data_IF_765496146232
#
_entry.id   IF_765496146232
#
_cell.length_a   1.000
_cell.length_b   1.000
_cell.length_c   1.000
_cell.angle_alpha   90.00
_cell.angle_beta   90.00
_cell.angle_gamma   90.00
#
_symmetry.space_group_name_H-M   'P 1'
#
loop_
_entity.id
_entity.type
_entity.pdbx_description
1 polymer ?
#
# COMPACT_ATOMS: atom_id res chain seq x y z
N UNK A 1 -22.55 -17.87 -9.32
CA UNK A 1 -21.93 -16.71 -8.57
C UNK A 1 -23.43 -15.14 -9.05
N UNK A 2 -24.31 -15.37 -9.70
CA UNK A 2 -25.30 -14.52 -9.80
C UNK A 2 -26.14 -14.23 -8.89
N UNK A 3 -26.28 -14.61 -7.91
CA UNK A 3 -27.47 -14.50 -6.78
C UNK A 3 -27.84 -13.32 -6.09
N UNK A 4 -26.20 -12.82 -5.84
CA UNK A 4 -26.32 -11.69 -4.87
C UNK A 4 -26.46 -10.49 -5.72
N UNK A 5 -26.30 -10.48 -7.28
CA UNK A 5 -26.70 -9.04 -7.97
C UNK A 5 -28.16 -8.88 -8.24
N UNK A 6 -28.91 -8.30 -7.33
CA UNK A 6 -30.21 -8.51 -7.71
C UNK A 6 -30.47 -6.80 -8.60
N UNK A 7 -31.71 -6.64 -9.38
CA UNK A 7 -31.29 -5.57 -10.08
C UNK A 7 -31.82 -4.21 -9.05
N UNK A 8 -32.30 -4.56 -8.17
CA UNK A 8 -32.08 -3.30 -7.03
C UNK A 8 -30.36 -3.03 -6.49
N UNK A 9 -29.70 -3.77 -6.52
CA UNK A 9 -28.18 -4.06 -6.14
C UNK A 9 -27.48 -3.34 -7.45
N UNK A 10 -28.28 -3.43 -8.75
CA UNK A 10 -27.40 -2.66 -10.26
C UNK A 10 -27.31 -1.51 -9.97
N UNK A 11 -28.97 -0.91 -9.81
CA UNK A 11 -29.97 0.35 -10.10
C UNK A 11 -28.68 1.04 -8.55
N UNK A 12 -28.57 0.60 -7.25
CA UNK A 12 -27.68 1.37 -6.77
C UNK A 12 -26.21 1.72 -7.22
N UNK A 13 -25.80 0.40 -7.79
CA UNK A 13 -24.01 0.84 -8.16
C UNK A 13 -24.06 1.48 -9.54
N UNK A 14 -25.56 1.64 -10.31
CA UNK A 14 -25.23 2.38 -11.37
C UNK A 14 -25.80 4.08 -10.88
N UNK A 15 -26.06 4.29 -9.78
CA UNK A 15 -26.60 5.88 -9.28
C UNK A 15 -25.62 5.82 -8.39
N UNK A 16 -24.61 5.17 -7.89
CA UNK A 16 -23.46 5.37 -7.37
C UNK A 16 -22.29 5.69 -8.30
N UNK A 17 -22.40 5.21 -9.20
CA UNK A 17 -21.40 5.20 -10.17
C UNK A 17 -21.07 6.76 -11.25
N UNK A 18 -22.71 7.04 -11.24
CA UNK A 18 -23.27 7.89 -12.18
C UNK A 18 -23.12 8.95 -11.38
N UNK A 19 -23.30 9.52 -10.10
CA UNK A 19 -23.12 10.29 -8.90
C UNK A 19 -21.57 10.90 -9.05
N UNK A 20 -20.38 9.26 -8.89
CA UNK A 20 -19.10 9.86 -8.91
C UNK A 20 -19.15 10.53 -10.56
N UNK A 21 -19.30 9.75 -11.80
CA UNK A 21 -19.16 10.57 -12.79
C UNK A 21 -19.54 12.49 -13.29
N UNK A 22 -20.66 12.28 -12.37
CA UNK A 22 -21.10 13.77 -12.84
C UNK A 22 -20.73 14.58 -11.45
N UNK A 23 -19.67 14.18 -10.74
CA UNK A 23 -18.73 14.98 -10.37
C UNK A 23 -17.45 14.88 -10.56
N UNK A 24 -17.03 14.17 -11.31
CA UNK A 24 -15.61 14.38 -12.46
C UNK A 24 -15.59 15.01 -13.57
N UNK A 25 -17.23 15.10 -14.02
CA UNK A 25 -17.48 16.07 -15.40
C UNK A 25 -17.40 17.31 -15.36
N UNK A 26 -16.90 18.19 -14.18
CA UNK A 26 -16.05 19.32 -14.07
C UNK A 26 -15.13 19.96 -13.97
N UNK A 27 -14.70 18.55 -14.14
CA UNK A 27 -13.22 18.94 -13.20
C UNK A 27 -11.79 18.31 -14.77
N UNK A 28 -11.45 19.49 -14.92
CA UNK A 28 -10.05 19.91 -15.55
C UNK A 28 -9.17 18.55 -15.98
N UNK A 29 -8.99 18.42 -16.99
CA UNK A 29 -7.96 17.08 -17.28
C UNK A 29 -7.97 16.08 -16.63
N UNK A 30 -7.48 15.20 -17.39
CA UNK A 30 -7.42 13.50 -16.77
C UNK A 30 -6.14 13.97 -15.18
N UNK A 31 -6.34 13.18 -14.21
CA UNK A 31 -5.03 13.59 -13.20
C UNK A 31 -4.16 13.36 -13.79
N UNK A 32 -2.90 14.57 -13.85
CA UNK A 32 -1.91 14.16 -14.02
C UNK A 32 -0.48 13.30 -13.01
N UNK A 33 0.46 12.65 -13.06
CA UNK A 33 1.56 11.98 -12.47
C UNK A 33 1.62 12.76 -10.76
N UNK A 34 1.34 14.67 -10.86
CA UNK A 34 1.33 14.83 -9.47
C UNK A 34 0.14 14.93 -8.29
N UNK A 35 -0.60 14.05 -8.83
CA UNK A 35 -1.68 13.49 -7.90
C UNK A 35 -1.42 12.46 -7.36
N UNK A 36 -0.58 11.92 -7.41
CA UNK A 36 0.15 10.79 -6.82
C UNK A 36 0.85 10.80 -5.61
N UNK A 37 1.26 12.49 -5.36
CA UNK A 37 2.28 12.95 -4.41
C UNK A 37 1.60 12.72 -2.94
N UNK A 38 0.29 13.08 -2.86
CA UNK A 38 -0.21 12.38 -1.41
C UNK A 38 0.32 10.69 -0.85
N UNK A 39 -0.39 9.94 -2.12
CA UNK A 39 -0.05 8.81 -1.88
C UNK A 39 1.59 8.08 -1.74
N UNK A 40 2.48 8.93 -2.31
CA UNK A 40 3.74 8.54 -2.71
C UNK A 40 4.21 8.72 -1.23
N UNK A 41 4.03 10.13 -0.40
CA UNK A 41 4.15 10.85 0.77
C UNK A 41 3.95 9.76 2.00
N UNK A 42 2.26 9.36 1.62
CA UNK A 42 1.84 8.48 2.31
C UNK A 42 2.48 6.99 3.12
N UNK A 43 2.78 6.48 1.43
CA UNK A 43 3.63 5.13 1.76
C UNK A 43 5.54 5.88 1.81
N UNK A 44 5.98 6.43 1.67
CA UNK A 44 7.45 6.69 1.68
C UNK A 44 7.38 7.51 3.19
N UNK A 45 6.56 8.37 4.16
CA UNK A 45 6.91 8.41 5.04
C UNK A 45 7.03 7.78 6.58
N UNK A 46 6.74 6.18 6.23
CA UNK A 46 7.37 5.29 7.25
C UNK A 46 9.26 5.22 6.92
N UNK A 47 9.46 5.67 5.69
CA UNK A 47 10.64 5.28 5.45
C UNK A 47 11.74 6.41 6.04
N UNK A 48 10.94 7.79 5.79
CA UNK A 48 11.50 9.04 6.67
C UNK A 48 12.07 8.74 8.15
N UNK A 49 12.22 7.94 8.52
CA UNK A 49 13.16 7.98 10.01
C UNK A 49 12.00 7.26 11.74
N UNK A 50 11.15 6.82 11.54
CA UNK A 50 10.22 6.23 12.34
C UNK A 50 10.58 4.81 12.45
N UNK A 51 10.99 4.04 11.18
CA UNK A 51 11.21 2.90 10.99
C UNK A 51 9.84 1.88 10.81
N UNK A 52 10.01 1.02 10.47
CA UNK A 52 8.98 -0.29 10.77
C UNK A 52 8.38 -0.95 12.13
N UNK A 53 7.19 -0.07 12.25
CA UNK A 53 6.36 -0.39 13.23
C UNK A 53 5.71 -1.67 13.30
N UNK A 54 6.20 -2.27 14.98
CA UNK A 54 5.50 -3.33 15.14
C UNK A 54 4.46 -3.53 15.49
N UNK A 55 3.36 -2.66 15.12
CA UNK A 55 1.85 -2.47 15.54
C UNK A 55 1.01 -2.82 14.16
N UNK A 56 0.18 -3.82 14.39
CA UNK A 56 -0.95 -4.16 13.63
C UNK A 56 -1.54 -3.13 13.27
N UNK A 57 -2.16 -1.96 13.63
CA UNK A 57 -3.03 -1.12 12.78
C UNK A 57 -2.01 -0.07 12.16
N UNK A 58 -0.47 0.13 12.50
CA UNK A 58 0.34 0.81 11.54
C UNK A 58 0.85 -0.33 10.27
N UNK A 59 0.85 -1.35 10.44
CA UNK A 59 1.64 -2.30 9.54
C UNK A 59 0.16 -2.39 8.40
N UNK A 60 -0.94 -3.15 8.45
CA UNK A 60 -1.93 -2.67 7.96
C UNK A 60 -2.61 -1.08 7.10
N UNK A 61 -2.02 0.07 7.63
CA UNK A 61 -2.45 1.17 7.41
C UNK A 61 -1.07 1.55 6.15
N UNK A 62 0.09 1.17 6.69
CA UNK A 62 1.10 0.99 5.01
C UNK A 62 1.23 0.00 4.30
N UNK A 63 -0.04 -1.14 4.40
CA UNK A 63 0.07 -1.63 3.06
C UNK A 63 -1.92 -1.04 2.81
N UNK A 64 -2.24 -1.30 3.11
CA UNK A 64 -3.69 0.11 2.46
C UNK A 64 -2.67 1.40 1.75
N UNK A 65 -1.95 1.85 2.23
CA UNK A 65 -1.59 2.84 1.55
C UNK A 65 -0.79 2.39 0.35
N UNK A 66 0.20 1.06 0.50
CA UNK A 66 0.62 0.89 -0.92
C UNK A 66 -0.27 0.58 -1.94
N UNK A 67 -1.77 -0.52 -1.15
CA UNK A 67 -2.35 -0.54 -2.54
C UNK A 67 -3.03 0.37 -3.54
N UNK A 68 -3.38 1.15 -2.49
CA UNK A 68 -3.83 2.51 -2.67
C UNK A 68 -3.30 3.43 -4.08
N UNK A 69 -2.05 3.37 -3.75
CA UNK A 69 -0.83 3.79 -4.76
C UNK A 69 -1.06 3.24 -6.26
N UNK A 70 -0.79 1.74 -5.97
CA UNK A 70 -0.96 1.02 -7.37
C UNK A 70 -2.25 1.36 -7.58
N UNK A 71 -3.51 1.44 -7.41
CA UNK A 71 -4.76 1.67 -7.53
C UNK A 71 -4.82 2.88 -8.32
N UNK A 72 -4.37 4.00 -7.75
CA UNK A 72 -4.34 5.64 -8.59
C UNK A 72 -3.23 5.30 -9.46
N UNK A 73 -2.56 4.87 -9.65
CA UNK A 73 -1.45 5.04 -10.72
C UNK A 73 -2.09 3.92 -11.90
N UNK A 74 -2.71 2.74 -11.61
CA UNK A 74 -3.55 1.89 -12.22
C UNK A 74 -4.75 2.60 -12.57
N UNK A 75 -5.25 3.21 -12.08
CA UNK A 75 -6.19 4.82 -12.66
C UNK A 75 -5.80 6.00 -13.87
N UNK A 76 -4.78 6.00 -13.19
CA UNK A 76 -4.25 7.18 -13.92
C UNK A 76 -2.90 6.64 -15.47
N UNK A 77 -3.45 5.40 -15.59
CA UNK A 77 -2.50 4.90 -16.91
C UNK A 77 -2.28 5.26 -17.88
N UNK A 78 -3.22 6.13 -18.69
CA UNK A 78 -3.21 6.94 -19.73
C UNK A 78 -2.24 8.18 -19.62
N UNK A 79 -2.08 8.45 -18.80
CA UNK A 79 -1.41 10.11 -18.50
C UNK A 79 -0.12 9.49 -18.21
N UNK A 80 0.43 8.26 -18.54
CA UNK A 80 2.23 7.56 -18.26
C UNK A 80 2.34 7.33 -19.99
N UNK A 81 3.37 7.37 -20.28
CA UNK A 81 3.95 6.36 -21.67
C UNK A 81 3.66 5.12 -21.04
N UNK A 82 3.42 4.34 -21.76
CA UNK A 82 3.33 2.38 -21.77
C UNK A 82 4.28 1.83 -21.05
N UNK A 83 6.40 2.75 -21.80
CA UNK A 83 6.80 2.38 -20.99
C UNK A 83 7.28 2.39 -19.51
N UNK A 84 6.89 3.92 -19.37
CA UNK A 84 7.20 4.25 -17.98
C UNK A 84 5.98 3.40 -17.25
N UNK A 85 4.61 3.62 -17.57
CA UNK A 85 3.40 2.94 -16.80
C UNK A 85 4.01 1.43 -16.42
N UNK A 86 4.54 0.22 -17.23
CA UNK A 86 5.07 -0.70 -16.96
C UNK A 86 5.56 -0.85 -15.80
N UNK A 87 7.12 0.16 -16.25
CA UNK A 87 8.14 0.03 -14.94
C UNK A 87 7.42 -0.01 -13.46
N UNK A 88 6.65 1.79 -13.21
CA UNK A 88 5.87 2.05 -11.92
C UNK A 88 5.12 0.33 -11.59
N UNK A 89 4.36 0.01 -12.77
CA UNK A 89 3.58 -1.01 -11.82
C UNK A 89 4.38 -2.05 -11.79
N UNK A 90 5.37 -2.70 -11.86
CA UNK A 90 6.45 -3.49 -11.29
C UNK A 90 6.78 -2.98 -9.95
N UNK A 91 7.29 -1.90 -10.08
CA UNK A 91 7.81 -1.42 -9.09
C UNK A 91 6.66 -1.02 -7.81
N UNK A 92 5.22 -1.07 -8.13
CA UNK A 92 4.18 -1.02 -6.75
C UNK A 92 3.73 -1.91 -6.63
N UNK A 93 3.90 -3.21 -7.45
CA UNK A 93 3.64 -4.33 -7.12
C UNK A 93 4.49 -4.81 -6.32
N UNK A 94 6.02 -4.84 -6.55
CA UNK A 94 6.54 -5.39 -5.45
C UNK A 94 6.68 -4.66 -4.34
N UNK A 95 6.50 -3.58 -4.04
CA UNK A 95 5.94 -2.83 -2.84
C UNK A 95 4.77 -2.90 -2.62
N UNK A 96 3.94 -3.02 -2.51
CA UNK A 96 2.75 -3.73 -2.20
C UNK A 96 2.55 -5.54 -2.00
N UNK A 97 3.44 -6.59 -2.45
CA UNK A 97 3.27 -7.53 -2.00
C UNK A 97 4.60 -7.63 -1.03
N UNK A 98 5.91 -6.93 -0.80
CA UNK A 98 6.43 -6.94 0.46
C UNK A 98 5.79 -6.56 1.17
N UNK A 99 4.84 -5.17 1.32
CA UNK A 99 3.98 -4.90 2.48
C UNK A 99 3.39 -5.77 3.16
N UNK A 100 2.49 -6.14 1.71
CA UNK A 100 1.47 -7.70 2.52
C UNK A 100 2.39 -8.31 3.10
N UNK A 101 3.41 -9.06 2.58
CA UNK A 101 4.13 -10.19 3.54
C UNK A 101 4.54 -10.16 4.40
N UNK A 102 5.14 -8.61 4.81
CA UNK A 102 5.34 -7.65 6.54
C UNK A 102 4.01 -7.85 7.25
N UNK A 103 3.30 -7.46 6.64
CA UNK A 103 1.54 -7.09 7.59
C UNK A 103 1.50 -8.71 8.15
N UNK A 104 1.39 -9.51 7.24
CA UNK A 104 0.69 -11.15 7.49
C UNK A 104 1.77 -11.52 8.39
N UNK A 105 2.88 -10.88 9.00
CA UNK A 105 3.74 -11.66 10.04
C UNK A 105 3.42 -10.68 11.31
N UNK A 106 3.28 -9.43 11.04
CA UNK A 106 3.26 -8.45 12.48
C UNK A 106 1.73 -9.51 12.78
N UNK A 107 0.59 -9.82 12.17
CA UNK A 107 -0.50 -10.03 12.24
C UNK A 107 -0.63 -11.22 12.73
N UNK A 108 0.27 -12.41 12.40
CA UNK A 108 1.05 -13.65 13.07
C UNK A 108 1.37 -13.57 14.90
N UNK A 109 1.85 -12.31 13.95
CA UNK A 109 2.66 -12.42 15.46
C UNK A 109 1.68 -12.03 16.97
N UNK A 110 1.04 -11.12 16.55
CA UNK A 110 -0.23 -10.59 17.29
C UNK A 110 -1.28 -11.36 18.10
N UNK A 111 -1.63 -12.58 16.69
CA UNK A 111 -2.38 -13.38 16.67
C UNK A 111 -2.18 -14.55 18.01
N UNK A 112 -0.66 -15.44 18.00
CA UNK A 112 -0.52 -15.93 18.80
C UNK A 112 -0.02 -15.54 19.90
N UNK A 113 0.40 -14.07 20.19
CA UNK A 113 0.30 -13.69 21.22
C UNK A 113 -1.19 -13.32 22.00
N UNK A 114 -1.82 -13.20 21.06
CA UNK A 114 -3.39 -12.90 21.77
C UNK A 114 -4.26 -14.49 21.86
N UNK A 115 -3.76 -15.63 21.32
CA UNK A 115 -3.92 -17.19 22.06
C UNK A 115 -3.64 -17.23 23.06
N UNK A 116 -2.18 -17.01 23.37
CA UNK A 116 -1.59 -17.43 24.42
C UNK A 116 -2.56 -16.71 25.68
N UNK A 117 -2.57 -15.25 25.79
CA UNK A 117 -3.51 -14.51 26.48
C UNK A 117 -4.87 -15.18 26.70
N UNK A 118 -5.65 -15.66 26.04
CA UNK A 118 -7.06 -16.61 26.07
C UNK A 118 -7.05 -17.42 26.61
N UNK A 119 -6.27 -18.07 26.20
CA UNK A 119 -5.97 -19.78 26.54
C UNK A 119 -5.14 -20.13 27.55
N UNK A 120 -4.54 -18.89 28.43
CA UNK A 120 -3.80 -19.14 29.90
C UNK A 120 -2.09 -19.95 29.40
N UNK A 121 -2.51 -20.98 28.19
CA UNK A 121 -1.35 -21.23 27.73
C UNK A 121 -0.09 -20.46 27.52
N UNK A 122 1.23 -21.19 28.18
CA UNK A 122 2.65 -20.33 27.76
C UNK A 122 2.70 -20.60 26.05
N UNK A 123 2.64 -19.24 24.96
CA UNK A 123 2.95 -19.55 23.87
C UNK A 123 4.52 -20.24 23.85
N UNK A 124 4.92 -21.20 22.81
CA UNK A 124 6.84 -21.45 22.72
C UNK A 124 7.62 -20.22 22.57
N UNK A 125 8.28 -20.18 23.28
CA UNK A 125 9.17 -18.52 22.95
C UNK A 125 9.50 -19.46 21.30
N UNK A 126 10.06 -20.47 20.84
CA UNK A 126 10.51 -20.75 19.37
C UNK A 126 9.58 -20.29 18.58
N UNK A 127 8.31 -20.40 18.50
CA UNK A 127 7.27 -19.67 17.60
C UNK A 127 7.28 -18.34 17.53
N UNK A 128 7.33 -17.53 18.81
CA UNK A 128 7.60 -16.51 19.37
C UNK A 128 8.74 -15.67 18.11
N UNK A 129 9.87 -16.22 18.73
CA UNK A 129 11.34 -15.41 18.13
C UNK A 129 11.53 -16.37 16.60
N UNK A 130 11.32 -17.50 16.02
CA UNK A 130 10.97 -17.97 14.76
C UNK A 130 10.09 -15.98 13.72
N UNK A 131 8.78 -16.02 14.28
CA UNK A 131 7.79 -15.06 13.47
C UNK A 131 8.59 -13.71 13.85
N UNK A 132 9.34 -13.04 14.43
CA UNK A 132 9.94 -12.17 15.32
C UNK A 132 11.29 -11.84 13.70
N UNK A 133 11.54 -12.87 13.80
CA UNK A 133 12.96 -13.05 12.44
C UNK A 133 12.26 -13.02 11.35
N UNK A 134 11.03 -13.64 11.24
CA UNK A 134 10.55 -13.61 9.67
C UNK A 134 9.66 -12.60 9.53
N UNK A 135 9.29 -11.60 10.89
CA UNK A 135 9.25 -10.10 11.10
C UNK A 135 9.88 -9.22 10.05
N UNK A 136 11.41 -9.42 10.97
CA UNK A 136 12.70 -8.42 10.32
C UNK A 136 12.91 -8.81 9.08
N UNK A 137 13.52 -10.31 8.77
CA UNK A 137 12.98 -10.13 6.85
C UNK A 137 12.45 -9.66 6.17
N UNK A 138 11.15 -9.86 5.99
CA UNK A 138 9.62 -9.25 5.46
C UNK A 138 10.19 -7.94 5.63
N UNK A 139 10.57 -6.77 6.54
CA UNK A 139 10.36 -5.55 6.84
C UNK A 139 11.64 -5.30 6.23
N UNK A 140 12.61 -6.15 6.10
CA UNK A 140 13.80 -5.49 5.37
C UNK A 140 13.55 -5.68 3.68
N UNK A 141 13.36 -6.32 3.17
CA UNK A 141 12.46 -6.48 1.61
C UNK A 141 11.36 -5.50 1.24
N UNK A 142 10.25 -4.90 3.09
CA UNK A 142 9.74 -3.86 2.45
C UNK A 142 9.98 -2.85 2.04
N UNK A 143 11.84 -2.18 3.18
CA UNK A 143 12.39 -1.23 3.32
C UNK A 143 13.19 -1.00 1.55
N UNK A 144 13.50 -2.29 1.05
CA UNK A 144 14.44 -2.49 -0.17
C UNK A 144 13.32 -1.73 -1.19
N UNK A 145 12.15 -2.56 -0.85
CA UNK A 145 11.06 -2.17 -2.09
C UNK A 145 10.76 -0.51 -2.21
N UNK A 146 10.56 0.15 -0.47
CA UNK A 146 10.60 1.43 -0.41
C UNK A 146 11.70 2.19 -0.68
N UNK A 147 12.97 2.11 -0.57
CA UNK A 147 14.19 2.63 -1.38
C UNK A 147 13.99 2.40 -3.13
N UNK A 148 13.34 1.85 -3.66
CA UNK A 148 13.19 1.46 -5.34
C UNK A 148 12.50 2.14 -5.97
N UNK A 149 11.26 2.65 -5.45
CA UNK A 149 10.00 3.44 -5.52
C UNK A 149 10.81 4.69 -4.97
N UNK A 150 11.30 5.20 -3.98
CA UNK A 150 11.96 5.82 -3.92
C UNK A 150 13.01 6.81 -4.84
N UNK A 151 14.35 6.14 -5.35
CA UNK A 151 15.05 6.36 -6.05
C UNK A 151 14.52 6.45 -7.46
N UNK A 152 13.11 5.86 -7.59
CA UNK A 152 12.67 5.79 -8.76
C UNK A 152 11.53 7.02 -9.28
N UNK A 153 11.16 7.65 -7.56
CA UNK A 153 10.45 8.58 -7.70
C UNK A 153 10.19 10.04 -8.74
N UNK A 154 11.45 10.66 -9.12
CA UNK A 154 11.74 11.87 -9.69
C UNK A 154 11.21 11.31 -11.43
N UNK A 155 12.34 10.43 -11.67
CA UNK A 155 12.42 9.76 -13.13
C UNK A 155 11.24 9.22 -13.65
N UNK A 156 10.07 8.48 -12.26
CA UNK A 156 8.97 7.77 -13.35
C UNK A 156 7.66 7.98 -13.09
N UNK A 157 7.30 9.23 -11.63
CA UNK A 157 6.39 9.68 -11.11
C UNK A 157 6.72 11.59 -12.01
N UNK A 158 7.60 12.24 -12.57
CA UNK A 158 7.64 13.21 -12.44
C UNK A 158 7.20 13.93 -11.39
N UNK A 159 7.41 13.81 -10.41
CA UNK A 159 7.43 14.34 -8.62
C UNK A 159 8.61 14.57 -8.05
N UNK A 160 9.81 15.29 -8.40
CA UNK A 160 11.04 15.84 -7.75
C UNK A 160 10.46 15.81 -6.07
N UNK A 161 11.40 15.69 -5.56
CA UNK A 161 11.38 15.72 -3.91
C UNK A 161 11.04 16.93 -3.48
N UNK A 162 10.28 17.11 -2.25
CA UNK A 162 10.18 18.39 -1.31
C UNK A 162 10.92 18.54 -0.54
N UNK A 163 11.72 20.30 -0.31
CA UNK A 163 12.50 20.73 0.07
C UNK A 163 12.28 20.08 1.41
N UNK A 164 13.56 19.48 1.98
CA UNK A 164 13.52 18.94 3.40
C UNK A 164 13.09 17.10 3.27
N UNK A 165 12.59 16.23 2.08
CA UNK A 165 12.52 14.96 1.85
C UNK A 165 13.95 14.67 1.83
N UNK A 166 15.01 14.31 2.15
CA UNK A 166 16.54 13.98 1.62
C UNK A 166 16.29 12.76 2.11
N UNK A 167 16.54 11.43 1.39
CA UNK A 167 16.62 10.68 1.77
C UNK A 167 17.99 10.59 2.84
N UNK A 168 17.77 10.43 3.97
CA UNK A 168 18.88 10.41 5.38
C UNK A 168 19.49 8.42 4.99
#
# INVERSE_FOLDING_TARGET
>A
LARWLTRGRIRRIEEAVGQVLARARGRTLPPGPAELRPFLRRVLSPASGTGLTSDVAGAHAIRRAARALRYAHETLAAAFPPETFRECQLLLRRLQDAAGSWNDRVMLLALVRKLGRRSGAAVPARLTDRLKKEMKVHGNGFEAALAGVAGARDRLFGIPPTPGEEPR
#
